data_IF_529197872113
#
_entry.id   IF_529197872113
#
_cell.length_a   1.000
_cell.length_b   1.000
_cell.length_c   1.000
_cell.angle_alpha   90.00
_cell.angle_beta   90.00
_cell.angle_gamma   90.00
#
_symmetry.space_group_name_H-M   'P 1'
#
loop_
_entity.id
_entity.type
_entity.pdbx_description
1 polymer ?
#
# COMPACT_ATOMS: atom_id res chain seq x y z
N UNK A 1 -6.34 9.01 -74.77
CA UNK A 1 -6.05 9.14 -73.70
C UNK A 1 -6.29 10.15 -72.58
N UNK A 2 -6.62 9.12 -71.45
CA UNK A 2 -7.45 9.73 -70.47
C UNK A 2 -6.39 10.52 -68.91
N UNK A 3 -6.16 11.67 -68.96
CA UNK A 3 -4.87 12.11 -67.79
C UNK A 3 -5.96 11.86 -66.25
N UNK A 4 -5.80 10.35 -65.70
CA UNK A 4 -6.02 10.34 -64.31
C UNK A 4 -5.29 11.17 -63.88
N UNK A 5 -6.12 12.63 -63.16
CA UNK A 5 -5.33 13.57 -62.48
C UNK A 5 -4.59 13.25 -61.02
N UNK A 6 -3.97 14.21 -61.05
CA UNK A 6 -2.90 14.02 -59.71
C UNK A 6 -3.55 13.77 -58.59
N UNK A 7 -4.93 14.63 -58.35
CA UNK A 7 -5.95 14.22 -57.31
C UNK A 7 -6.45 12.82 -56.67
N UNK A 8 -6.57 11.97 -57.51
CA UNK A 8 -6.29 10.80 -57.37
C UNK A 8 -5.25 9.98 -56.53
N UNK A 9 -4.36 10.16 -56.44
CA UNK A 9 -2.88 9.63 -56.00
C UNK A 9 -2.74 10.10 -54.62
N UNK A 10 -2.89 11.40 -54.51
CA UNK A 10 -2.71 11.87 -53.20
C UNK A 10 -3.78 11.64 -52.13
N UNK A 11 -5.49 11.46 -52.84
CA UNK A 11 -6.54 10.65 -51.72
C UNK A 11 -5.82 9.45 -51.35
N UNK A 12 -5.52 8.25 -52.16
CA UNK A 12 -4.98 7.11 -51.97
C UNK A 12 -3.36 7.06 -51.10
N UNK A 13 -2.77 8.11 -51.10
CA UNK A 13 -0.92 7.86 -50.41
C UNK A 13 -2.12 8.98 -48.42
N UNK A 14 -3.33 9.47 -48.40
CA UNK A 14 -3.83 9.81 -47.35
C UNK A 14 -4.40 8.89 -46.91
N UNK A 15 -5.25 7.95 -47.65
CA UNK A 15 -6.09 6.89 -46.92
C UNK A 15 -5.07 6.06 -46.17
N UNK A 16 -3.82 5.69 -47.14
CA UNK A 16 -2.62 4.98 -46.56
C UNK A 16 -2.16 5.13 -45.37
N UNK A 17 -1.80 5.90 -44.76
CA UNK A 17 -1.00 6.74 -43.82
C UNK A 17 -1.99 7.27 -42.76
N UNK A 18 -3.10 7.76 -43.05
CA UNK A 18 -4.28 7.58 -42.09
C UNK A 18 -4.66 6.41 -40.73
N UNK A 19 -4.65 5.27 -41.96
CA UNK A 19 -4.61 3.91 -41.77
C UNK A 19 -3.54 3.42 -40.18
N UNK A 20 -2.38 3.81 -40.65
CA UNK A 20 -1.72 3.74 -40.04
C UNK A 20 -1.34 4.32 -39.03
N UNK A 21 -1.90 5.28 -38.79
CA UNK A 21 -1.45 5.98 -37.76
C UNK A 21 -3.07 6.20 -37.19
N UNK A 22 -3.92 5.74 -37.05
CA UNK A 22 -5.13 5.71 -36.19
C UNK A 22 -5.38 4.03 -35.81
N UNK A 23 -4.34 2.98 -36.67
CA UNK A 23 -4.41 1.60 -35.40
C UNK A 23 -3.38 1.91 -34.55
N UNK A 24 -2.57 3.01 -34.91
CA UNK A 24 -1.36 3.15 -33.82
C UNK A 24 -2.13 4.07 -32.86
N UNK A 25 -2.83 4.92 -33.40
CA UNK A 25 -3.64 5.76 -31.70
C UNK A 25 -4.83 4.43 -31.34
N UNK A 26 -5.31 3.74 -31.77
CA UNK A 26 -6.28 2.85 -31.41
C UNK A 26 -5.53 1.96 -30.48
N UNK A 27 -4.44 1.58 -30.76
CA UNK A 27 -3.82 0.59 -29.89
C UNK A 27 -2.96 1.37 -28.90
N UNK A 28 -2.77 2.42 -28.65
CA UNK A 28 -2.32 3.37 -27.62
C UNK A 28 -3.58 3.68 -26.46
N UNK A 29 -4.72 4.19 -27.17
CA UNK A 29 -5.76 4.46 -26.61
C UNK A 29 -6.44 2.90 -26.03
N UNK A 30 -6.41 1.91 -26.69
CA UNK A 30 -6.16 0.52 -25.85
C UNK A 30 -5.76 0.27 -24.81
N UNK A 31 -4.56 0.23 -24.67
CA UNK A 31 -3.07 -0.15 -24.16
C UNK A 31 -3.21 0.63 -22.90
N UNK A 32 -3.38 2.10 -22.83
CA UNK A 32 -3.55 2.70 -21.61
C UNK A 32 -4.42 2.73 -21.01
N UNK A 33 -6.01 2.06 -20.82
CA UNK A 33 -6.72 1.54 -19.74
C UNK A 33 -6.37 -0.13 -19.32
N UNK A 34 -5.09 -0.57 -20.65
CA UNK A 34 -5.01 -1.93 -20.00
C UNK A 34 -4.23 -1.76 -18.70
N UNK A 35 -3.24 -0.75 -19.06
CA UNK A 35 -1.86 -0.77 -18.34
C UNK A 35 -1.63 0.08 -17.08
N UNK A 36 -3.45 1.05 -16.71
CA UNK A 36 -4.12 1.69 -15.93
C UNK A 36 -4.89 1.03 -14.96
N UNK A 37 -5.08 -0.07 -15.15
CA UNK A 37 -5.73 -1.31 -13.98
C UNK A 37 -4.78 -1.91 -13.12
N UNK A 38 -4.80 -1.15 -12.30
CA UNK A 38 -4.64 -1.69 -10.74
C UNK A 38 -5.92 -2.55 -10.80
N UNK A 39 -5.92 -3.84 -10.42
CA UNK A 39 -7.28 -4.09 -10.51
C UNK A 39 -8.32 -3.70 -9.52
N UNK A 40 -9.47 -3.60 -9.84
CA UNK A 40 -10.87 -2.12 -9.11
C UNK A 40 -10.89 -2.90 -7.98
N UNK A 41 -10.28 -3.67 -7.28
CA UNK A 41 -10.69 -4.69 -6.15
C UNK A 41 -9.22 -4.58 -5.76
N UNK A 42 -7.94 -4.30 -6.62
CA UNK A 42 -6.81 -4.19 -5.42
C UNK A 42 -6.61 -3.69 -3.90
N UNK A 43 -6.66 -2.51 -4.49
CA UNK A 43 -6.34 -1.51 -3.37
C UNK A 43 -7.41 -2.17 -2.50
N UNK A 44 -8.76 -2.15 -2.41
CA UNK A 44 -10.33 -2.75 -1.46
C UNK A 44 -9.81 -3.97 -0.84
N UNK A 45 -8.94 -4.85 -1.40
CA UNK A 45 -9.17 -5.97 -0.81
C UNK A 45 -7.07 -6.14 -0.03
N UNK A 46 -6.45 -5.72 -0.37
CA UNK A 46 -5.18 -4.78 0.39
C UNK A 46 -5.63 -4.01 1.43
N UNK A 47 -6.66 -3.21 1.96
CA UNK A 47 -7.33 -2.60 2.59
C UNK A 47 -8.01 -3.72 3.08
N UNK A 48 -8.84 -4.51 3.16
CA UNK A 48 -9.54 -5.42 3.82
C UNK A 48 -8.66 -6.76 4.56
N UNK A 49 -7.40 -6.74 3.87
CA UNK A 49 -6.48 -7.22 4.94
C UNK A 49 -5.74 -6.50 6.14
N UNK A 50 -5.60 -4.82 5.82
CA UNK A 50 -5.37 -4.47 7.12
C UNK A 50 -5.97 -4.47 7.67
N UNK A 51 -7.65 -3.98 7.17
CA UNK A 51 -9.06 -3.85 8.21
C UNK A 51 -8.67 -5.43 9.33
N UNK A 52 -9.11 -6.45 8.44
CA UNK A 52 -8.87 -7.80 9.51
C UNK A 52 -7.21 -7.93 10.48
N UNK A 53 -6.29 -7.35 9.71
CA UNK A 53 -5.12 -7.59 11.14
C UNK A 53 -5.64 -6.51 11.68
N UNK A 54 -5.99 -4.83 11.84
CA UNK A 54 -6.20 -4.42 12.92
C UNK A 54 -7.14 -4.94 13.64
N UNK A 55 -8.33 -4.98 13.36
CA UNK A 55 -9.64 -6.45 14.13
C UNK A 55 -8.94 -7.20 15.30
N UNK A 56 -8.18 -8.40 14.32
CA UNK A 56 -7.89 -9.14 15.19
C UNK A 56 -6.90 -8.51 16.43
N UNK A 57 -5.91 -7.68 16.09
CA UNK A 57 -4.82 -7.10 17.06
C UNK A 57 -6.09 -6.47 18.24
N UNK A 58 -6.65 -5.87 17.83
CA UNK A 58 -7.67 -5.12 18.93
C UNK A 58 -8.34 -5.85 19.64
N UNK A 59 -8.53 -7.27 19.20
CA UNK A 59 -9.55 -8.35 20.37
C UNK A 59 -8.59 -9.33 20.70
N UNK A 60 -7.58 -9.64 20.51
CA UNK A 60 -6.91 -10.39 20.75
C UNK A 60 -5.96 -10.14 22.45
N UNK A 61 -6.56 -10.80 23.54
CA UNK A 61 -5.95 -10.16 24.86
C UNK A 61 -4.49 -10.23 24.85
N UNK A 62 -4.75 -9.12 25.81
CA UNK A 62 -3.12 -8.65 26.45
C UNK A 62 -2.30 -9.33 26.40
N UNK A 63 -2.88 -10.78 26.99
CA UNK A 63 -1.78 -12.04 28.35
C UNK A 63 -1.31 -12.36 26.68
N UNK A 64 -1.94 -12.98 25.66
CA UNK A 64 -1.39 -13.32 24.24
C UNK A 64 -0.32 -12.17 23.66
N UNK A 65 -0.85 -11.32 23.56
CA UNK A 65 0.52 -10.52 23.15
C UNK A 65 1.52 -10.57 24.36
N UNK A 66 1.54 -10.73 25.29
CA UNK A 66 2.81 -10.74 26.39
C UNK A 66 3.70 -11.48 26.35
N UNK A 67 3.02 -12.93 25.84
CA UNK A 67 3.20 -14.58 25.80
C UNK A 67 4.33 -14.08 24.47
N UNK A 68 3.85 -13.63 23.77
CA UNK A 68 4.83 -13.80 22.56
C UNK A 68 6.47 -13.01 22.96
N UNK A 69 6.97 -14.77 22.29
CA UNK A 69 8.29 -14.96 22.36
C UNK A 69 9.19 -14.99 21.47
N UNK A 70 8.62 -15.82 19.91
CA UNK A 70 9.22 -15.93 18.44
C UNK A 70 8.41 -15.59 17.53
N UNK A 71 9.07 -15.86 16.35
CA UNK A 71 8.44 -15.93 15.21
C UNK A 71 6.80 -16.30 14.97
N UNK A 72 6.12 -17.47 15.84
CA UNK A 72 5.75 -18.44 15.54
C UNK A 72 4.13 -17.62 16.24
N UNK A 73 4.53 -17.39 17.52
CA UNK A 73 3.44 -16.62 18.56
C UNK A 73 3.53 -14.77 17.53
N UNK A 74 4.48 -14.75 16.77
CA UNK A 74 3.56 -13.34 16.00
C UNK A 74 3.00 -13.65 14.80
N UNK A 75 3.48 -14.37 14.01
CA UNK A 75 2.05 -15.49 13.10
C UNK A 75 0.98 -15.45 13.21
N UNK A 76 1.42 -16.20 14.43
CA UNK A 76 0.07 -16.56 14.98
C UNK A 76 -0.79 -15.35 15.43
N UNK A 77 -0.73 -13.98 15.61
CA UNK A 77 -1.24 -12.90 15.56
C UNK A 77 -2.21 -12.74 14.52
N UNK A 78 -1.91 -13.17 13.15
CA UNK A 78 -2.29 -12.79 12.28
C UNK A 78 -1.60 -13.80 10.53
N UNK A 79 -1.64 -14.83 10.17
CA UNK A 79 -1.10 -15.32 8.95
C UNK A 79 -0.87 -14.74 8.17
N UNK A 80 -1.45 -13.15 7.74
CA UNK A 80 -1.23 -12.35 6.61
C UNK A 80 0.34 -11.41 6.88
N UNK A 81 0.75 -11.54 8.30
CA UNK A 81 2.42 -10.88 8.38
C UNK A 81 3.08 -12.46 7.65
N UNK A 82 4.39 -11.40 6.85
CA UNK A 82 4.93 -12.17 5.96
C UNK A 82 6.16 -11.65 6.60
N UNK A 83 6.76 -12.77 7.25
CA UNK A 83 7.97 -12.82 8.23
C UNK A 83 8.66 -13.77 7.26
N UNK A 84 10.49 -12.37 6.85
CA UNK A 84 11.11 -13.08 6.04
C UNK A 84 12.79 -13.65 6.45
N UNK A 85 12.19 -13.53 8.14
CA UNK A 85 13.32 -13.88 8.60
C UNK A 85 13.41 -13.80 10.29
N UNK A 86 14.06 -14.67 10.76
CA UNK A 86 14.06 -14.97 12.43
C UNK A 86 14.51 -13.41 13.05
N UNK A 87 13.26 -13.20 13.88
CA UNK A 87 13.96 -11.98 14.76
C UNK A 87 14.71 -12.78 16.24
N UNK A 88 15.54 -11.72 16.52
CA UNK A 88 16.19 -11.54 18.10
C UNK A 88 15.14 -10.93 18.87
N UNK A 89 15.69 -11.92 19.90
CA UNK A 89 14.63 -11.59 20.98
C UNK A 89 14.50 -10.08 21.20
N UNK A 90 15.31 -9.37 21.04
CA UNK A 90 14.93 -7.80 21.60
C UNK A 90 14.19 -7.33 20.70
N UNK A 91 14.77 -7.56 19.34
CA UNK A 91 13.20 -7.40 18.17
C UNK A 91 11.99 -8.35 18.39
N UNK A 92 11.60 -9.43 19.06
CA UNK A 92 10.72 -9.71 19.35
C UNK A 92 9.83 -9.01 20.51
N UNK A 93 10.67 -8.82 21.41
CA UNK A 93 10.75 -7.79 22.65
C UNK A 93 10.09 -6.05 22.44
N UNK A 94 10.53 -5.73 21.22
CA UNK A 94 9.94 -4.19 20.43
C UNK A 94 8.67 -4.84 20.08
N UNK A 95 8.50 -6.03 18.94
CA UNK A 95 7.29 -6.03 18.52
C UNK A 95 6.35 -5.93 18.95
N UNK A 96 6.67 -6.91 20.17
CA UNK A 96 5.31 -6.97 21.20
C UNK A 96 5.19 -5.44 21.94
N UNK A 97 6.45 -4.96 22.12
CA UNK A 97 6.00 -3.47 23.03
C UNK A 97 4.77 -2.74 22.03
N UNK A 98 5.72 -2.72 20.86
CA UNK A 98 4.74 -1.66 20.03
C UNK A 98 3.39 -2.34 19.82
N UNK A 99 2.99 -3.84 19.29
CA UNK A 99 1.84 -3.78 19.17
C UNK A 99 0.74 -3.96 20.22
N UNK A 100 1.37 -3.66 21.57
CA UNK A 100 0.52 -3.23 22.77
C UNK A 100 0.25 -1.81 22.63
N UNK A 101 1.25 -1.10 22.57
CA UNK A 101 1.14 0.10 21.98
C UNK A 101 -0.10 0.70 21.42
N UNK A 102 -0.08 0.23 19.38
CA UNK A 102 -1.09 0.54 18.76
C UNK A 102 -2.43 -0.06 19.88
N UNK A 103 -2.73 -1.47 20.35
CA UNK A 103 -3.90 -1.65 20.61
C UNK A 103 -4.50 -0.59 21.88
N UNK A 104 -3.52 -0.08 22.44
CA UNK A 104 -3.67 0.60 23.88
C UNK A 104 -4.52 1.74 22.80
N UNK A 105 -3.46 2.48 22.23
CA UNK A 105 -3.94 3.81 21.55
C UNK A 105 -4.67 3.78 21.60
N UNK A 106 -5.36 2.84 20.48
CA UNK A 106 -6.69 2.46 20.00
C UNK A 106 -8.16 1.98 20.74
N UNK A 107 -7.64 1.59 21.55
CA UNK A 107 -8.63 0.73 23.00
C UNK A 107 -10.10 1.75 22.85
N UNK A 108 -11.47 1.32 22.06
CA UNK A 108 -12.17 2.40 22.42
C UNK A 108 -12.65 2.98 21.11
N UNK A 109 -11.11 3.53 20.38
CA UNK A 109 -11.48 4.38 19.65
C UNK A 109 -12.44 3.93 18.37
N UNK A 110 -12.96 4.49 17.61
CA UNK A 110 -13.56 4.72 16.44
C UNK A 110 -12.18 4.92 15.07
N UNK A 111 -12.20 3.50 14.53
CA UNK A 111 -10.98 4.25 13.25
C UNK A 111 -11.36 3.90 11.89
N UNK A 112 -10.72 4.13 10.83
CA UNK A 112 -11.04 3.57 9.72
C UNK A 112 -9.61 3.40 9.20
N UNK A 113 -9.48 2.44 8.42
CA UNK A 113 -8.12 2.64 7.15
C UNK A 113 -8.47 3.31 6.09
N UNK A 114 -6.96 4.07 6.01
CA UNK A 114 -6.96 5.25 4.84
C UNK A 114 -5.97 4.62 3.98
N UNK A 115 -5.84 4.94 2.50
CA UNK A 115 -4.36 4.55 1.85
C UNK A 115 -3.70 5.60 1.91
N UNK A 116 -2.76 5.59 1.41
CA UNK A 116 -1.13 6.51 1.42
C UNK A 116 -1.49 8.02 0.72
N UNK A 117 -2.40 7.89 -0.27
CA UNK A 117 -3.52 9.56 -1.02
C UNK A 117 -4.02 10.14 0.55
N UNK A 118 -4.98 9.54 1.04
CA UNK A 118 -5.68 9.73 2.35
C UNK A 118 -4.96 10.52 3.35
N UNK A 119 -3.87 9.56 3.40
CA UNK A 119 -3.19 9.39 4.90
C UNK A 119 -2.38 10.62 4.80
N UNK A 120 -1.72 10.56 3.57
CA UNK A 120 -0.45 12.10 3.27
C UNK A 120 -1.21 13.58 3.14
N UNK A 121 -2.74 13.29 3.08
CA UNK A 121 -3.27 14.61 2.63
C UNK A 121 -3.30 15.00 4.31
N UNK A 122 -3.89 14.02 5.26
CA UNK A 122 -3.91 14.10 6.63
C UNK A 122 -2.30 14.86 7.08
N UNK A 123 -1.44 14.25 7.31
CA UNK A 123 -0.19 14.00 7.50
C UNK A 123 0.30 15.41 7.23
N UNK A 124 0.46 16.17 5.97
CA UNK A 124 0.92 17.41 5.25
C UNK A 124 0.08 18.45 6.00
N UNK A 125 -1.00 18.02 6.99
CA UNK A 125 -1.44 19.04 7.37
C UNK A 125 -0.93 19.62 9.14
N UNK A 126 -0.37 18.48 9.05
CA UNK A 126 0.17 18.28 10.76
C UNK A 126 1.75 18.32 10.12
N UNK A 127 2.40 18.98 9.30
CA UNK A 127 4.01 19.40 8.61
C UNK A 127 4.47 17.96 8.45
N UNK A 128 3.88 16.57 8.40
CA UNK A 128 4.21 15.31 8.18
C UNK A 128 4.84 15.12 6.94
N UNK A 129 6.20 14.58 6.36
CA UNK A 129 5.79 14.26 5.07
C UNK A 129 6.01 12.71 5.33
N UNK A 130 5.46 11.70 5.18
CA UNK A 130 5.44 10.44 4.74
C UNK A 130 6.45 9.91 3.85
N UNK A 131 7.39 8.44 4.57
CA UNK A 131 8.08 8.06 3.19
C UNK A 131 7.21 7.27 2.29
N UNK A 132 7.93 7.27 1.31
CA UNK A 132 7.17 5.91 0.28
C UNK A 132 7.62 4.81 0.40
N UNK A 133 7.33 4.16 -0.14
CA UNK A 133 7.63 2.37 -0.20
C UNK A 133 7.62 1.88 -1.33
N UNK A 134 8.88 1.20 -1.61
CA UNK A 134 9.48 0.72 -2.89
C UNK A 134 8.96 -1.23 -3.30
N UNK A 135 7.81 -1.24 -1.76
CA UNK A 135 7.59 -2.72 -1.52
C UNK A 135 6.38 -3.38 -1.66
N UNK A 136 5.22 -1.89 -1.56
CA UNK A 136 3.56 -2.29 -1.29
C UNK A 136 3.17 -1.11 -1.27
N UNK A 137 1.61 -1.39 -1.00
CA UNK A 137 0.58 0.02 -0.97
C UNK A 137 1.19 0.36 0.72
N UNK A 138 0.75 1.56 0.84
CA UNK A 138 0.93 2.22 2.56
C UNK A 138 -0.65 2.24 2.71
N UNK A 139 -0.94 1.57 4.10
CA UNK A 139 -2.13 1.69 4.71
C UNK A 139 -2.08 2.72 6.39
N UNK A 140 -2.71 3.36 6.18
CA UNK A 140 -2.57 3.62 7.71
C UNK A 140 -3.97 3.91 8.20
N UNK A 141 -3.96 3.75 9.70
CA UNK A 141 -4.97 3.95 10.96
C UNK A 141 -5.42 5.36 11.29
N UNK A 142 -6.85 5.49 10.90
CA UNK A 142 -7.24 7.19 10.87
C UNK A 142 -7.49 6.98 12.08
N UNK A 143 -7.42 7.63 13.30
CA UNK A 143 -8.33 7.47 14.69
C UNK A 143 -9.60 8.43 14.40
N UNK A 144 -10.63 8.10 14.28
CA UNK A 144 -12.06 9.48 13.69
C UNK A 144 -11.94 10.10 14.87
N UNK A 145 -11.56 9.59 16.70
CA UNK A 145 -12.05 10.41 17.83
C UNK A 145 -11.04 11.27 17.66
N UNK A 146 -9.91 11.12 17.73
CA UNK A 146 -8.35 11.96 18.04
C UNK A 146 -8.69 12.94 16.22
N UNK A 147 -9.00 12.59 15.79
CA UNK A 147 -8.86 12.84 13.71
C UNK A 147 -7.73 13.13 13.53
N UNK A 148 -6.80 11.85 13.87
CA UNK A 148 -5.52 11.90 13.61
C UNK A 148 -5.05 10.63 12.54
N UNK A 149 -4.32 10.69 12.02
CA UNK A 149 -3.20 9.41 11.59
C UNK A 149 -2.14 9.02 12.66
N UNK A 150 -2.67 7.70 12.56
CA UNK A 150 -1.08 7.00 13.59
C UNK A 150 -0.17 6.72 12.80
N UNK A 151 0.77 7.58 12.36
CA UNK A 151 1.62 7.47 11.48
C UNK A 151 3.12 6.65 11.64
N UNK A 152 3.01 6.31 13.02
CA UNK A 152 3.88 5.61 13.13
C UNK A 152 3.62 3.94 13.17
N UNK A 153 2.54 3.51 13.20
CA UNK A 153 1.68 2.78 12.58
C UNK A 153 1.41 2.22 11.34
N UNK A 154 2.34 2.59 10.79
CA UNK A 154 1.75 2.30 9.14
C UNK A 154 2.12 0.95 8.38
N UNK A 155 0.83 0.58 8.30
CA UNK A 155 1.23 -0.74 7.11
C UNK A 155 1.19 -1.19 5.94
N UNK A 156 2.19 -1.80 5.17
CA UNK A 156 2.38 -2.00 3.85
C UNK A 156 1.99 -3.20 3.54
N UNK A 157 1.22 -3.63 2.44
CA UNK A 157 0.89 -4.67 2.04
C UNK A 157 1.31 -4.71 0.30
N UNK A 158 2.29 -5.92 0.26
CA UNK A 158 2.40 -6.29 -0.94
C UNK A 158 1.67 -6.98 -1.94
N UNK A 159 1.89 -7.08 -3.11
CA UNK A 159 0.79 -7.27 -4.36
C UNK A 159 0.25 -9.00 -4.30
N UNK A 160 0.78 -9.59 -3.05
CA UNK A 160 0.48 -10.77 -2.78
C UNK A 160 -0.85 -10.83 -1.49
N UNK A 161 -1.26 -10.06 -1.28
CA UNK A 161 -2.16 -9.80 0.23
C UNK A 161 -1.33 -9.69 1.04
N UNK A 162 0.11 -9.44 1.45
CA UNK A 162 0.44 -9.97 2.87
C UNK A 162 1.22 -8.42 2.98
N UNK A 163 1.01 -8.92 4.42
CA UNK A 163 1.34 -7.52 5.18
C UNK A 163 2.97 -7.52 5.89
N UNK A 164 3.63 -6.53 4.81
CA UNK A 164 4.86 -6.82 4.77
C UNK A 164 5.80 -5.93 5.73
N UNK A 165 5.17 -5.06 6.39
CA UNK A 165 5.62 -3.93 7.07
C UNK A 165 4.69 -3.47 8.28
N UNK A 166 4.41 -3.33 9.50
CA UNK A 166 3.13 -2.45 10.20
C UNK A 166 4.02 -1.68 11.06
N UNK A 167 5.52 -1.26 10.86
CA UNK A 167 5.51 0.21 11.75
C UNK A 167 6.72 0.49 11.08
N UNK A 168 6.78 1.89 11.32
CA UNK A 168 8.00 3.39 10.99
C UNK A 168 8.30 3.16 12.12
N UNK A 169 10.27 3.48 12.10
CA UNK A 169 10.85 3.23 12.84
C UNK A 169 12.39 4.54 12.14
N UNK A 170 13.69 4.14 12.59
CA UNK A 170 14.28 5.09 12.03
C UNK A 170 15.53 4.44 11.71
N UNK A 171 16.04 4.18 10.57
CA UNK A 171 17.01 3.59 9.83
C UNK A 171 18.49 4.59 9.58
N UNK A 172 19.64 3.85 9.41
CA UNK A 172 20.61 4.04 8.65
C UNK A 172 21.49 5.29 9.69
N UNK A 173 22.71 5.80 8.80
CA UNK A 173 23.37 7.29 10.25
C UNK A 173 23.73 7.94 8.82
N UNK A 174 22.81 9.20 8.43
CA UNK A 174 22.15 9.71 9.41
C UNK A 174 20.91 8.81 9.44
N UNK A 175 20.30 9.48 10.51
CA UNK A 175 18.92 8.54 10.91
C UNK A 175 17.72 9.13 10.05
N UNK A 176 16.94 8.30 9.44
CA UNK A 176 16.19 8.65 8.45
C UNK A 176 14.74 8.02 8.99
N UNK A 177 13.77 8.52 8.87
CA UNK A 177 12.40 7.43 9.12
C UNK A 177 12.42 6.57 7.74
N UNK A 178 12.06 5.32 8.13
CA UNK A 178 11.70 4.23 7.12
C UNK A 178 11.06 3.02 7.76
N UNK A 179 10.78 2.45 6.96
CA UNK A 179 9.34 0.99 7.17
C UNK A 179 10.41 -0.35 7.39
N UNK A 180 9.76 -0.57 8.96
CA UNK A 180 10.54 -2.09 9.17
C UNK A 180 9.66 -2.75 8.93
N UNK A 181 10.96 -3.75 8.04
CA UNK A 181 10.07 -4.85 7.50
C UNK A 181 9.86 -6.27 7.90
N UNK A 182 9.08 -6.80 7.77
CA UNK A 182 8.93 -8.12 8.38
C UNK A 182 9.60 -9.32 7.51
#
# INVERSE_FOLDING_TARGET
>A
MVLLSLSYFVEIYYQKDLKTNLMKHLFLILLLPLLAMTPPNKEAKQRKVVEEYVHTLLNTDDEVLQKISNNEDIQNISPLLKLTRTFTKEEIDDIKGFLLFVKQTLKGHKYKIVNFKEGAKKLKKDKITPPESDRGDIFYIYDIDQKGVFFQASIIVDDDYKIISIALGMCDLPQRLCFLYL
#
